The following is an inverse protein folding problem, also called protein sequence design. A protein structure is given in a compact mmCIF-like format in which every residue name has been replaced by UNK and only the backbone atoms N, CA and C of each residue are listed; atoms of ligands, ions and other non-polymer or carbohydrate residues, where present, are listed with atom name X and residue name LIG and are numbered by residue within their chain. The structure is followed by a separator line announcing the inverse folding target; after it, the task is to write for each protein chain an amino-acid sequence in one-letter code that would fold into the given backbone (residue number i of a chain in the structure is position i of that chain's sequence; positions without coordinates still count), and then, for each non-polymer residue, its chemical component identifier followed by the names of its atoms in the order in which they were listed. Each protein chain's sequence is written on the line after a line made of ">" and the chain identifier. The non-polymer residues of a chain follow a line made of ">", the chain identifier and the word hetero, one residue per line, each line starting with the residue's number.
data_IF_343981359595
#
_entry.id   IF_343981359595
#
_cell.length_a   1.000
_cell.length_b   1.000
_cell.length_c   1.000
_cell.angle_alpha   90.00
_cell.angle_beta   90.00
_cell.angle_gamma   90.00
#
_symmetry.space_group_name_H-M   'P 1'
#
loop_
_entity.id
_entity.type
_entity.pdbx_description
1 polymer ?
#
# COMPACT_ATOMS: atom_id res chain seq x y z
N UNK A 1 24.21 14.48 -7.77
CA UNK A 1 23.47 14.70 -6.64
C UNK A 1 22.88 14.00 -5.26
N UNK A 2 23.47 13.40 -4.74
CA UNK A 2 22.82 12.32 -4.09
C UNK A 2 22.26 12.76 -2.92
N UNK A 3 21.29 12.92 -2.90
CA UNK A 3 20.82 13.38 -1.62
C UNK A 3 20.99 12.37 -0.35
N UNK A 4 21.23 12.93 0.68
CA UNK A 4 21.66 12.58 1.80
C UNK A 4 20.22 12.12 2.89
N UNK A 5 20.03 11.15 2.40
CA UNK A 5 18.99 10.50 3.49
C UNK A 5 18.87 10.42 5.02
N UNK A 6 18.55 11.16 5.70
CA UNK A 6 18.54 11.40 6.92
C UNK A 6 18.40 9.83 7.88
N UNK A 7 19.66 9.36 8.39
CA UNK A 7 19.57 7.85 9.39
C UNK A 7 18.90 8.54 10.25
N UNK A 8 17.48 7.46 10.18
CA UNK A 8 16.66 7.58 11.39
C UNK A 8 14.96 7.90 10.68
N UNK A 9 14.54 7.71 9.49
CA UNK A 9 13.13 7.47 9.49
C UNK A 9 12.87 5.99 9.14
N UNK A 10 11.70 5.50 10.06
CA UNK A 10 11.06 4.70 9.65
C UNK A 10 10.61 4.15 8.20
N UNK A 11 10.70 3.02 7.99
CA UNK A 11 10.21 2.58 6.72
C UNK A 11 8.99 2.85 6.38
N UNK A 12 9.01 3.79 5.31
CA UNK A 12 7.60 4.34 4.75
C UNK A 12 6.51 3.08 3.97
N UNK A 13 4.71 2.65 4.55
CA UNK A 13 4.70 1.53 3.65
C UNK A 13 3.76 2.35 2.34
N UNK A 14 3.13 1.46 1.66
CA UNK A 14 2.48 1.90 0.31
C UNK A 14 1.81 1.19 0.34
N UNK A 15 0.17 0.87 -0.12
CA UNK A 15 -0.75 -0.37 -0.49
C UNK A 15 -0.50 -0.12 -2.17
N UNK A 16 -0.64 -1.50 -2.69
CA UNK A 16 -0.21 -1.43 -3.91
C UNK A 16 -1.06 -2.26 -4.59
N UNK A 17 -2.42 -1.88 -5.29
CA UNK A 17 -3.07 -2.82 -6.00
C UNK A 17 -2.59 -4.49 -7.11
N UNK A 18 -2.96 -5.21 -6.90
CA UNK A 18 -2.57 -6.28 -7.44
C UNK A 18 -2.22 -6.05 -9.11
N UNK A 19 -3.29 -5.05 -9.91
CA UNK A 19 -3.19 -5.14 -11.38
C UNK A 19 -1.82 -3.79 -11.88
N UNK A 20 -1.32 -2.98 -10.81
CA UNK A 20 -0.44 -2.17 -10.72
C UNK A 20 0.90 -3.12 -10.94
N UNK A 21 0.77 -3.94 -9.90
CA UNK A 21 1.91 -5.20 -9.79
C UNK A 21 2.57 -6.34 -11.35
N UNK A 22 1.02 -6.22 -11.36
CA UNK A 22 0.34 -6.66 -12.87
C UNK A 22 1.45 -6.16 -13.75
N UNK A 23 0.84 -5.26 -14.39
CA UNK A 23 1.22 -4.30 -15.36
C UNK A 23 2.59 -3.68 -15.48
N UNK A 24 3.65 -3.42 -14.13
CA UNK A 24 4.87 -3.65 -14.04
C UNK A 24 5.50 -4.62 -14.80
N UNK A 25 4.95 -5.75 -14.09
CA UNK A 25 5.90 -7.02 -14.51
C UNK A 25 5.63 -7.48 -15.83
N UNK A 26 4.49 -6.66 -16.52
CA UNK A 26 4.13 -7.41 -17.88
C UNK A 26 5.34 -5.91 -18.51
N UNK A 27 5.48 -5.11 -18.39
CA UNK A 27 6.43 -4.18 -19.13
C UNK A 27 8.09 -4.77 -18.17
N UNK A 28 8.05 -5.65 -17.59
CA UNK A 28 9.20 -6.28 -16.89
C UNK A 28 9.79 -4.96 -16.35
N UNK A 29 9.72 -4.31 -15.56
CA UNK A 29 9.84 -2.69 -14.65
C UNK A 29 9.74 -3.19 -13.15
N UNK A 30 10.76 -3.00 -12.34
CA UNK A 30 10.50 -3.22 -11.35
C UNK A 30 9.65 -2.68 -10.48
N UNK A 31 9.05 -3.09 -9.21
CA UNK A 31 8.01 -2.98 -8.78
C UNK A 31 8.10 -1.71 -7.78
N UNK A 32 9.16 -1.06 -7.75
CA UNK A 32 9.52 0.63 -7.36
C UNK A 32 9.13 1.72 -8.39
N UNK A 33 8.87 0.94 -9.94
CA UNK A 33 8.17 2.00 -10.50
C UNK A 33 7.16 2.56 -10.24
N UNK A 34 5.82 2.02 -9.63
CA UNK A 34 5.00 1.98 -8.70
C UNK A 34 4.90 3.58 -8.29
N UNK A 35 6.48 4.08 -7.39
CA UNK A 35 6.44 5.13 -7.03
C UNK A 35 6.52 6.39 -7.92
N UNK A 36 6.65 5.97 -9.13
CA UNK A 36 6.87 7.18 -10.47
C UNK A 36 5.59 7.28 -10.85
N UNK A 37 5.02 8.62 -10.38
CA UNK A 37 4.17 8.95 -11.17
C UNK A 37 4.19 9.35 -13.01
N UNK A 38 5.39 9.28 -13.34
CA UNK A 38 5.35 9.73 -15.07
C UNK A 38 5.60 7.91 -15.63
N UNK A 39 5.76 7.57 -15.16
CA UNK A 39 6.16 6.18 -15.42
C UNK A 39 4.78 5.08 -15.57
N UNK A 40 3.64 5.29 -14.41
CA UNK A 40 3.06 4.84 -14.29
C UNK A 40 1.69 5.39 -15.50
N UNK A 41 1.90 6.51 -15.57
CA UNK A 41 0.91 7.66 -16.40
C UNK A 41 1.04 6.77 -17.97
N UNK A 42 2.24 6.33 -18.59
CA UNK A 42 2.06 5.72 -19.83
C UNK A 42 1.16 4.53 -19.81
N UNK A 43 1.20 4.08 -18.68
CA UNK A 43 0.92 2.34 -18.78
C UNK A 43 -0.90 2.12 -18.08
N UNK A 44 -1.04 2.87 -17.25
CA UNK A 44 -2.09 3.06 -16.32
C UNK A 44 -3.10 3.99 -17.34
N UNK A 45 -4.51 3.40 -16.53
CA UNK A 45 -5.54 4.38 -17.06
C UNK A 45 -5.86 5.28 -16.06
N UNK A 46 -6.51 6.69 -16.24
CA UNK A 46 -6.59 7.70 -15.24
C UNK A 46 -7.20 6.94 -13.96
N UNK A 47 -8.08 5.81 -14.36
CA UNK A 47 -9.25 5.17 -13.43
C UNK A 47 -8.34 4.24 -12.10
N UNK A 48 -7.07 3.89 -12.78
CA UNK A 48 -6.36 2.50 -12.18
C UNK A 48 -6.06 3.40 -11.84
N UNK A 49 -5.09 4.77 -12.15
CA UNK A 49 -3.80 5.42 -10.89
C UNK A 49 -5.21 6.76 -9.90
N UNK A 50 -5.88 6.35 -10.48
CA UNK A 50 -7.25 7.30 -8.83
C UNK A 50 -7.37 6.28 -7.60
N UNK A 51 -7.90 4.78 -8.66
CA UNK A 51 -7.61 4.06 -7.41
C UNK A 51 -6.78 3.33 -6.59
N UNK A 52 -5.43 3.12 -7.32
CA UNK A 52 -4.05 3.39 -6.60
C UNK A 52 -4.21 4.43 -5.41
N UNK A 53 -4.30 5.73 -6.11
CA UNK A 53 -3.96 6.64 -5.04
C UNK A 53 -5.09 6.61 -3.83
N UNK A 54 -6.37 6.03 -4.31
CA UNK A 54 -7.61 6.62 -3.15
C UNK A 54 -7.09 4.79 -1.95
N UNK A 55 -6.79 3.95 -3.07
CA UNK A 55 -6.05 2.69 -1.69
C UNK A 55 -5.64 3.00 -0.79
N UNK A 56 -4.29 4.40 -0.45
CA UNK A 56 -3.83 4.87 0.30
C UNK A 56 -4.46 4.89 1.35
N UNK A 57 -6.25 5.65 1.25
CA UNK A 57 -6.61 5.85 2.22
C UNK A 57 -7.26 4.95 3.25
N UNK A 58 -6.74 3.30 2.97
CA UNK A 58 -6.95 2.33 3.92
C UNK A 58 -5.88 1.82 4.50
N UNK A 59 -4.81 2.64 4.18
CA UNK A 59 -3.54 2.35 4.98
C UNK A 59 -3.14 2.18 6.39
N UNK A 60 -3.54 2.96 6.73
CA UNK A 60 -4.33 3.47 8.74
C UNK A 60 -5.08 2.38 9.35
N UNK A 61 -6.21 2.07 8.31
CA UNK A 61 -6.99 0.36 8.75
C UNK A 61 -6.39 -0.45 8.51
N UNK A 62 -5.85 -0.66 7.29
CA UNK A 62 -5.01 -2.37 7.19
C UNK A 62 -3.46 -2.38 7.89
N UNK A 63 -2.70 -1.18 8.09
CA UNK A 63 -1.34 -1.32 7.81
C UNK A 63 -0.76 -0.52 9.09
N UNK A 64 -2.02 0.46 9.89
CA UNK A 64 -1.38 1.09 10.70
C UNK A 64 -0.12 1.63 10.93
N UNK A 65 -0.15 2.68 9.34
CA UNK A 65 1.35 2.90 9.44
C UNK A 65 1.01 4.15 8.28
N UNK A 66 1.78 5.03 8.44
CA UNK A 66 1.81 6.01 7.61
C UNK A 66 2.41 5.55 5.79
N UNK A 67 1.80 6.26 5.02
CA UNK A 67 1.49 6.27 3.37
C UNK A 67 2.56 7.45 2.91
N UNK A 68 3.24 7.92 1.69
CA UNK A 68 4.49 7.80 1.36
C UNK A 68 4.21 8.33 -0.34
N UNK A 69 3.11 7.60 -0.46
CA UNK A 69 2.71 7.50 -2.19
C UNK A 69 2.31 8.90 -3.09
N UNK A 70 1.41 9.82 -1.98
CA UNK A 70 1.19 10.95 -2.36
C UNK A 70 2.83 11.69 -3.02
N UNK A 71 3.31 12.01 -1.95
CA UNK A 71 4.73 12.71 -1.94
C UNK A 71 6.13 11.85 -2.95
N UNK A 72 6.08 10.61 -3.10
CA UNK A 72 7.00 10.18 -4.38
C UNK A 72 5.98 10.60 -5.82
N UNK A 73 5.09 10.61 -5.82
CA UNK A 73 4.19 11.04 -6.75
C UNK A 73 4.41 12.67 -7.25
N UNK A 74 4.33 12.97 -6.37
CA UNK A 74 4.43 14.70 -6.35
C UNK A 74 5.89 14.87 -6.83
N UNK A 75 6.51 14.29 -6.06
CA UNK A 75 8.35 14.59 -6.79
C UNK A 75 8.25 14.19 -8.16
N UNK A 76 7.50 13.37 -8.68
CA UNK A 76 7.97 12.54 -9.83
C UNK A 76 7.26 13.00 -11.14
N UNK A 77 6.07 13.62 -10.85
CA UNK A 77 5.35 14.56 -12.15
C UNK A 77 6.04 15.63 -12.30
N UNK A 78 7.27 15.74 -12.91
CA UNK A 78 8.14 16.60 -13.35
C UNK A 78 7.34 17.97 -14.36
N UNK A 79 6.62 17.06 -15.14
CA UNK A 79 6.41 18.46 -16.38
C UNK A 79 4.93 18.63 -16.11
N UNK A 80 4.38 19.66 -16.75
CA UNK A 80 3.32 20.42 -16.23
C UNK A 80 2.52 19.59 -16.84
N UNK A 81 2.26 18.70 -17.78
CA UNK A 81 1.02 18.31 -17.69
C UNK A 81 0.78 17.02 -16.93
N UNK A 82 1.84 16.01 -16.84
CA UNK A 82 1.27 15.66 -15.48
C UNK A 82 1.51 16.00 -14.50
N UNK A 83 1.90 16.91 -13.60
CA UNK A 83 1.45 17.18 -12.77
C UNK A 83 -0.24 18.14 -12.56
N UNK A 84 -0.48 18.50 -14.01
CA UNK A 84 -2.06 19.17 -13.85
C UNK A 84 -2.96 17.66 -13.89
N UNK A 85 -2.71 16.72 -14.70
CA UNK A 85 -3.08 15.35 -14.33
C UNK A 85 -3.63 14.84 -13.03
N UNK A 86 -1.65 14.96 -12.46
CA UNK A 86 -2.44 14.79 -10.95
C UNK A 86 -3.40 15.34 -10.34
N UNK A 87 -2.90 16.18 -10.02
CA UNK A 87 -3.49 17.38 -9.00
C UNK A 87 -5.34 18.02 -9.39
N UNK A 88 -5.50 17.91 -11.12
CA UNK A 88 -6.42 18.09 -11.45
C UNK A 88 -7.77 17.24 -11.81
N UNK A 89 -7.14 16.15 -11.93
CA UNK A 89 -7.98 15.20 -12.43
C UNK A 89 -7.89 14.12 -11.88
N UNK A 90 -6.59 13.41 -11.12
CA UNK A 90 -6.48 11.48 -10.32
C UNK A 90 -7.15 12.29 -8.71
N UNK A 91 -6.41 13.49 -8.26
CA UNK A 91 -6.61 13.71 -7.05
C UNK A 91 -7.91 13.61 -6.45
N UNK A 92 -8.93 14.77 -7.65
CA UNK A 92 -10.29 14.43 -7.84
C UNK A 92 -10.76 13.08 -8.00
N UNK A 93 -10.60 12.66 -8.33
CA UNK A 93 -11.41 11.27 -9.29
C UNK A 93 -11.22 10.48 -8.09
N UNK A 94 -9.70 10.30 -7.30
CA UNK A 94 -9.73 9.14 -6.23
C UNK A 94 -10.27 9.40 -5.03
N UNK A 95 -10.88 10.53 -4.42
CA UNK A 95 -11.93 11.08 -3.81
C UNK A 95 -13.03 10.72 -4.05
N UNK A 96 -13.37 10.63 -4.88
CA UNK A 96 -14.91 10.03 -6.12
C UNK A 96 -15.18 8.65 -5.66
N UNK A 97 -13.91 7.93 -6.61
CA UNK A 97 -14.21 6.63 -6.58
C UNK A 97 -14.19 5.86 -5.27
N UNK A 98 -13.30 6.69 -4.21
CA UNK A 98 -13.75 5.70 -2.81
C UNK A 98 -15.11 6.48 -2.22
N UNK A 99 -15.68 7.35 -2.81
CA UNK A 99 -17.08 7.05 -2.85
C UNK A 99 -18.16 6.88 -3.04
N UNK A 100 -17.64 6.60 -4.58
CA UNK A 100 -18.40 5.37 -5.36
C UNK A 100 -18.28 3.96 -4.78
N UNK A 101 -17.26 3.51 -4.15
CA UNK A 101 -17.51 2.31 -3.60
C UNK A 101 -16.43 1.58 -4.55
N UNK A 102 -15.70 2.10 -5.79
CA UNK A 102 -15.46 1.32 -6.92
C UNK A 102 -14.51 0.49 -5.97
N UNK A 103 -13.64 0.90 -5.78
CA UNK A 103 -12.30 0.51 -5.32
C UNK A 103 -12.33 -0.55 -4.45
N UNK A 104 -14.00 -0.43 -3.65
CA UNK A 104 -14.46 -1.67 -2.55
C UNK A 104 -14.92 -2.74 -3.78
N UNK A 105 -15.42 -2.71 -5.04
CA UNK A 105 -15.40 -3.55 -5.58
C UNK A 105 -14.71 -4.26 -6.09
N UNK A 106 -13.76 -3.77 -6.66
CA UNK A 106 -12.22 -4.41 -7.29
C UNK A 106 -11.41 -5.02 -6.29
N UNK A 107 -11.44 -4.70 -5.25
CA UNK A 107 -10.19 -5.58 -4.23
C UNK A 107 -11.24 -5.79 -2.72
N UNK A 108 -11.80 -5.59 -1.92
CA UNK A 108 -13.07 -5.98 -1.13
C UNK A 108 -14.23 -6.56 -0.83
N UNK A 109 -14.45 -6.59 -2.17
CA UNK A 109 -15.51 -7.82 -3.13
C UNK A 109 -15.33 -9.34 -3.13
N UNK A 110 -15.88 -10.37 -2.03
CA UNK A 110 -15.84 -11.62 -2.57
C UNK A 110 -16.01 -12.33 -4.04
N UNK A 111 -16.62 -11.65 -4.97
CA UNK A 111 -16.60 -11.63 -6.17
C UNK A 111 -15.79 -11.24 -7.35
N UNK A 112 -14.96 -10.22 -6.55
CA UNK A 112 -12.98 -9.79 -6.68
C UNK A 112 -12.29 -10.96 -7.09
N UNK A 113 -12.46 -12.13 -6.69
CA UNK A 113 -11.08 -13.09 -5.57
C UNK A 113 -10.52 -13.81 -7.12
N UNK A 114 -9.71 -13.90 -7.34
CA UNK A 114 -9.40 -14.22 -8.48
C UNK A 114 -8.78 -15.29 -8.36
N UNK A 115 -8.82 -16.83 -9.09
CA UNK A 115 -8.25 -18.59 -9.00
C UNK A 115 -7.22 -18.94 -8.75
N UNK A 116 -6.01 -17.53 -8.76
CA UNK A 116 -5.13 -18.09 -8.89
C UNK A 116 -4.31 -17.50 -7.84
N UNK A 117 -4.58 -16.58 -7.38
CA UNK A 117 -4.35 -15.96 -6.32
C UNK A 117 -4.34 -16.44 -4.87
N UNK A 118 -4.10 -17.64 -3.72
CA UNK A 118 -3.81 -18.43 -3.57
C UNK A 118 -3.76 -17.21 -1.77
N UNK A 119 -3.05 -16.39 -1.42
CA UNK A 119 -3.11 -15.38 -1.17
C UNK A 119 -3.11 -13.70 -1.00
N UNK A 120 -3.83 -13.93 0.14
CA UNK A 120 -4.23 -11.74 0.37
C UNK A 120 -3.47 -10.82 0.57
N UNK A 121 -1.94 -11.07 0.45
CA UNK A 121 -1.15 -10.20 0.07
C UNK A 121 0.45 -10.64 -0.18
N UNK A 122 1.00 -9.80 -0.53
CA UNK A 122 2.49 -9.46 -0.62
C UNK A 122 3.20 -8.70 0.02
N UNK A 123 4.57 -8.85 0.88
CA UNK A 123 5.18 -7.43 1.17
C UNK A 123 6.07 -7.62 0.21
N UNK A 124 6.79 -6.25 -0.07
CA UNK A 124 8.19 -6.51 -0.98
C UNK A 124 8.83 -4.95 -0.05
N UNK A 125 10.14 -5.63 -0.07
CA UNK A 125 11.19 -4.29 -0.07
C UNK A 125 11.16 -3.74 -1.56
N UNK A 126 10.74 -2.35 -0.93
CA UNK A 126 10.92 -1.39 -2.58
C UNK A 126 11.92 -0.74 -2.96
N UNK A 127 11.92 0.05 -2.00
CA UNK A 127 13.58 0.88 -1.76
C UNK A 127 13.59 0.85 -0.21
N UNK A 128 15.02 1.64 -0.01
CA UNK A 128 15.54 1.57 1.16
C UNK A 128 14.51 1.70 2.31
N UNK A 129 13.38 2.84 2.05
CA UNK A 129 13.02 4.18 2.63
C UNK A 129 11.62 3.65 2.30
N UNK A 130 10.98 2.57 1.26
CA UNK A 130 9.46 2.56 1.36
C UNK A 130 9.36 0.47 1.17
N UNK A 131 8.57 0.65 1.94
CA UNK A 131 7.97 -1.18 1.97
C UNK A 131 6.83 -1.24 1.06
N UNK A 132 6.24 -2.24 0.14
CA UNK A 132 5.43 -2.41 -0.40
C UNK A 132 4.34 -3.09 -0.10
N UNK A 133 3.44 -3.35 -0.14
CA UNK A 133 1.87 -4.36 0.40
C UNK A 133 1.37 -4.32 -0.92
N UNK A 134 1.61 -5.40 -1.76
CA UNK A 134 0.54 -5.64 -2.96
C UNK A 134 -0.44 -6.82 -2.79
N UNK A 135 -2.21 -6.07 -2.65
CA UNK A 135 -3.09 -6.21 -2.42
C UNK A 135 -3.62 -7.09 -3.00
N UNK A 136 -4.22 -8.36 -3.08
CA UNK A 136 -4.54 -9.31 -3.41
C UNK A 136 -6.86 -8.75 -3.69
N UNK A 137 -7.53 -9.47 -4.27
CA UNK A 137 -8.52 -9.06 -4.17
C UNK A 137 -9.62 -10.15 -4.32
N UNK A 138 -10.77 -9.41 -2.71
CA UNK A 138 -11.55 -10.54 -2.26
C UNK A 138 -11.26 -11.13 -1.31
N UNK A 139 -10.29 -10.99 -0.65
CA UNK A 139 -10.00 -12.01 0.74
C UNK A 139 -9.90 -10.72 1.98
N UNK A 140 -9.71 -9.71 1.86
CA UNK A 140 -10.10 -8.91 2.83
C UNK A 140 -11.75 -8.39 3.08
N UNK A 141 -13.01 -9.27 2.99
CA UNK A 141 -14.08 -9.02 2.92
C UNK A 141 -14.56 -9.81 4.60
N UNK A 142 -15.83 -9.25 4.59
CA UNK A 142 -16.12 -9.56 6.06
C UNK A 142 -15.90 -11.37 6.44
N UNK A 143 -16.46 -12.32 5.32
CA UNK A 143 -17.25 -13.36 5.15
C UNK A 143 -15.47 -14.03 5.13
N UNK A 144 -14.50 -13.21 4.87
CA UNK A 144 -12.92 -13.73 4.61
C UNK A 144 -12.46 -13.56 5.76
N UNK A 145 -12.81 -14.19 7.08
CA UNK A 145 -12.04 -14.16 8.37
C UNK A 145 -10.56 -12.90 8.28
N UNK A 146 -10.94 -11.54 7.98
CA UNK A 146 -10.66 -10.47 7.53
C UNK A 146 -9.54 -10.18 8.50
N UNK A 147 -9.99 -10.14 9.77
CA UNK A 147 -8.97 -10.48 11.05
C UNK A 147 -7.75 -11.25 10.89
N UNK A 148 -7.79 -12.26 10.31
CA UNK A 148 -6.68 -13.29 10.64
C UNK A 148 -5.51 -12.64 9.12
N UNK A 149 -5.99 -12.20 8.34
CA UNK A 149 -5.28 -11.56 7.44
C UNK A 149 -4.24 -10.35 7.97
N UNK A 150 -5.38 -9.71 8.64
CA UNK A 150 -4.71 -8.24 9.30
C UNK A 150 -3.48 -8.60 10.08
N UNK A 151 -4.25 -9.46 10.97
CA UNK A 151 -2.92 -10.16 11.93
C UNK A 151 -1.53 -10.70 11.08
N UNK A 152 -1.82 -11.48 9.89
CA UNK A 152 -0.51 -11.84 9.32
C UNK A 152 0.16 -10.85 8.49
N UNK A 153 -0.80 -9.55 7.99
CA UNK A 153 0.33 -8.56 7.54
C UNK A 153 0.97 -7.71 8.57
N UNK A 154 0.41 -7.62 9.54
CA UNK A 154 0.61 -7.04 11.07
C UNK A 154 2.01 -7.24 11.35
N UNK A 155 2.33 -8.90 11.40
CA UNK A 155 3.70 -9.76 11.84
C UNK A 155 4.47 -9.03 10.57
N UNK A 156 3.88 -9.53 9.29
CA UNK A 156 4.72 -9.38 7.77
C UNK A 156 5.41 -8.31 7.85
N UNK A 157 4.70 -6.94 8.24
CA UNK A 157 5.17 -5.69 8.40
C UNK A 157 6.58 -5.98 9.41
N UNK A 158 6.24 -6.22 10.75
CA UNK A 158 6.93 -6.20 11.46
C UNK A 158 8.51 -6.88 11.45
N UNK A 159 7.70 -7.72 10.93
CA UNK A 159 9.64 -8.85 10.12
C UNK A 159 10.07 -7.80 9.42
N UNK A 160 9.50 -7.03 8.37
CA UNK A 160 10.32 -6.01 7.52
C UNK A 160 11.14 -4.92 8.10
N UNK A 161 10.14 -4.18 9.06
CA UNK A 161 10.49 -2.69 9.71
C UNK A 161 12.06 -3.40 10.45
N UNK A 162 11.85 -4.33 11.46
CA UNK A 162 13.24 -4.85 12.11
C UNK A 162 13.64 -5.46 10.94
N UNK A 163 13.79 -5.84 10.00
CA UNK A 163 15.10 -5.93 9.47
C UNK A 163 15.86 -4.48 8.55
N UNK A 164 15.21 -3.58 9.09
CA UNK A 164 15.97 -1.92 8.45
C UNK A 164 15.91 -1.13 9.49
N UNK A 165 15.16 -1.40 10.79
CA UNK A 165 14.71 -0.36 11.66
C UNK A 165 15.53 -0.68 13.53
N UNK A 166 15.94 -0.16 13.90
CA UNK A 166 16.21 -0.07 15.59
C UNK A 166 15.18 -0.89 16.27
N UNK A 167 15.51 -1.68 16.82
CA UNK A 167 13.81 -2.39 17.85
C UNK A 167 13.34 -1.41 18.96
N UNK A 168 13.64 -0.25 19.42
CA UNK A 168 13.57 0.64 20.07
C UNK A 168 12.72 1.21 18.85
N UNK A 169 12.61 1.67 17.95
CA UNK A 169 12.41 2.19 16.74
C UNK A 169 11.36 2.28 16.44
N UNK A 170 11.22 0.50 16.28
CA UNK A 170 9.68 0.16 15.61
C UNK A 170 9.49 -0.04 16.89
N UNK A 171 9.39 -0.57 18.27
CA UNK A 171 8.86 -0.63 19.38
C UNK A 171 8.05 0.81 19.29
N UNK A 172 8.15 2.34 18.98
CA UNK A 172 7.69 3.21 19.28
C UNK A 172 6.29 3.35 18.37
N UNK A 173 6.12 2.42 17.13
CA UNK A 173 5.30 2.10 16.16
C UNK A 173 3.72 2.02 16.71
N UNK A 174 2.77 2.65 15.58
CA UNK A 174 1.38 2.50 15.84
C UNK A 174 0.70 0.62 16.12
N UNK A 175 1.89 0.56 14.84
CA UNK A 175 1.77 -0.76 14.21
C UNK A 175 2.46 -1.86 15.31
N UNK A 176 3.23 -1.44 16.17
CA UNK A 176 3.90 -2.34 17.35
C UNK A 176 3.12 -2.50 18.31
N UNK A 177 2.29 -1.15 18.78
CA UNK A 177 1.35 -1.45 19.82
C UNK A 177 -0.11 -2.25 19.71
N UNK A 178 -0.44 -2.04 18.17
CA UNK A 178 -1.50 -2.70 17.74
C UNK A 178 -1.21 -4.17 17.35
N UNK A 179 0.02 -4.44 17.53
CA UNK A 179 0.67 -6.26 17.32
C UNK A 179 0.24 -6.33 18.52
N UNK A 180 0.79 -6.34 19.75
CA UNK A 180 0.66 -6.29 21.44
C UNK A 180 -0.81 -6.12 21.69
N UNK A 181 -1.46 -5.31 21.38
CA UNK A 181 -3.00 -5.34 21.96
C UNK A 181 -4.02 -7.27 21.04
N UNK A 182 -3.72 -7.04 19.81
CA UNK A 182 -3.83 -8.27 19.51
C UNK A 182 -3.03 -9.56 20.25
N UNK A 183 -1.96 -9.56 20.83
CA UNK A 183 -1.45 -10.94 21.60
C UNK A 183 -2.17 -10.63 22.76
N UNK A 184 -2.68 -9.58 23.89
CA UNK A 184 -3.05 -9.30 24.77
C UNK A 184 -4.84 -9.78 24.60
N UNK A 185 -5.06 -9.35 24.12
CA UNK A 185 -6.56 -10.29 23.53
C UNK A 185 -6.54 -11.38 23.34
N UNK A 186 -5.83 -12.41 23.00
CA UNK A 186 -5.67 -13.81 22.92
C UNK A 186 -5.22 -14.32 24.30
N UNK A 187 -5.15 -13.86 25.45
CA UNK A 187 -4.15 -14.26 26.79
C UNK A 187 -5.76 -14.20 27.17
N UNK A 188 -7.06 -13.30 27.03
CA UNK A 188 -8.26 -13.28 27.96
C UNK A 188 -9.59 -14.14 27.69
N UNK A 189 -9.09 -15.00 26.26
CA UNK A 189 -10.03 -15.83 25.76
C UNK A 189 -9.77 -17.30 26.06
N UNK A 190 -8.79 -17.47 26.68
CA UNK A 190 -8.21 -18.79 27.43
C UNK A 190 -9.15 -19.07 28.74
#
# INVERSE_FOLDING_TARGET
>A
MIASSSPGSLKEIVLIPHWVHEALARQKLPLSECLNFAVLQKMSSVNDLACFYGLQHYIEELVYASGTLARCWEETAKDRDSRALLMQTILPLAAHLQASGELDSRLFSPQSRLPWHDEPFSIHDITREVGGVVIYPGFFVEEGKPNTYREQLVVGLLKLLYAYNASHEVSGTRLFRHYLDMLSGRQLTV
#
